data_IF_263100109063
#
_entry.id   IF_263100109063
#
_cell.length_a   1.000
_cell.length_b   1.000
_cell.length_c   1.000
_cell.angle_alpha   90.00
_cell.angle_beta   90.00
_cell.angle_gamma   90.00
#
_symmetry.space_group_name_H-M   'P 1'
#
loop_
_entity.id
_entity.type
_entity.pdbx_description
1 polymer ?
#
# COMPACT_ATOMS: atom_id res chain seq x y z
N UNK A 1 9.39 29.17 -43.85
CA UNK A 1 9.95 29.44 -42.75
C UNK A 1 10.08 28.92 -41.58
N UNK A 2 9.81 27.75 -41.47
CA UNK A 2 10.39 26.24 -40.06
C UNK A 2 11.85 26.47 -40.15
N UNK A 3 12.62 25.91 -41.33
CA UNK A 3 14.18 25.96 -41.24
C UNK A 3 15.13 27.43 -40.57
N UNK A 4 14.47 28.66 -40.86
CA UNK A 4 15.24 29.69 -40.30
C UNK A 4 15.28 30.19 -38.73
N UNK A 5 14.05 29.44 -38.02
CA UNK A 5 13.56 29.53 -37.08
C UNK A 5 14.69 28.41 -35.81
N UNK A 6 14.44 27.16 -36.72
CA UNK A 6 15.02 26.27 -35.96
C UNK A 6 16.72 26.22 -36.01
N UNK A 7 17.59 27.01 -36.67
CA UNK A 7 18.93 27.29 -36.85
C UNK A 7 18.64 28.60 -35.82
N UNK A 8 17.88 29.98 -35.77
CA UNK A 8 18.09 30.87 -35.16
C UNK A 8 17.74 30.36 -33.24
N UNK A 9 17.28 29.04 -33.04
CA UNK A 9 17.15 28.65 -31.86
C UNK A 9 18.96 27.85 -31.40
N UNK A 10 19.18 27.22 -32.71
CA UNK A 10 20.32 26.43 -32.29
C UNK A 10 21.49 27.43 -32.05
N UNK A 11 21.26 28.43 -32.45
CA UNK A 11 22.30 29.39 -32.49
C UNK A 11 21.98 30.28 -30.90
N UNK A 12 20.97 30.36 -30.08
CA UNK A 12 21.23 30.80 -29.35
C UNK A 12 21.38 30.39 -28.21
N UNK A 13 21.09 28.97 -28.67
CA UNK A 13 21.36 27.41 -26.77
C UNK A 13 23.02 27.86 -27.27
N UNK A 14 23.39 27.71 -28.14
CA UNK A 14 25.19 27.85 -28.61
C UNK A 14 25.73 29.12 -27.77
N UNK A 15 25.00 30.65 -27.58
CA UNK A 15 25.45 31.51 -27.21
C UNK A 15 25.39 31.31 -25.84
N UNK A 16 24.06 30.99 -25.63
CA UNK A 16 24.11 31.25 -23.84
C UNK A 16 25.00 30.06 -22.83
N UNK A 17 25.52 29.41 -23.55
CA UNK A 17 26.87 28.79 -22.97
C UNK A 17 28.07 29.38 -22.44
N UNK A 18 28.00 30.81 -23.54
CA UNK A 18 29.58 31.11 -23.49
C UNK A 18 29.71 32.64 -22.59
N UNK A 19 28.83 32.89 -22.10
CA UNK A 19 28.15 34.04 -21.17
C UNK A 19 28.76 33.47 -19.83
N UNK A 20 29.39 32.89 -18.98
CA UNK A 20 29.72 32.95 -17.45
C UNK A 20 31.08 32.79 -17.27
N UNK A 21 32.21 33.91 -16.64
CA UNK A 21 33.53 33.94 -16.09
C UNK A 21 33.97 32.93 -15.40
N UNK A 22 35.27 32.44 -15.05
CA UNK A 22 35.64 31.22 -14.82
C UNK A 22 35.89 30.87 -13.28
N UNK A 23 35.16 29.75 -12.67
CA UNK A 23 35.81 29.20 -11.39
C UNK A 23 37.16 27.98 -11.85
N UNK A 24 37.84 28.58 -10.93
CA UNK A 24 39.43 27.89 -10.94
C UNK A 24 38.88 26.36 -9.81
N UNK A 25 39.08 25.10 -10.05
CA UNK A 25 39.05 23.90 -9.79
C UNK A 25 37.47 23.61 -9.39
N UNK A 26 37.57 22.37 -10.62
CA UNK A 26 36.45 21.31 -10.57
C UNK A 26 37.11 20.07 -11.58
N UNK A 27 36.82 19.05 -10.99
CA UNK A 27 37.58 18.24 -11.65
C UNK A 27 36.78 17.60 -13.13
N UNK A 28 37.78 17.02 -13.85
CA UNK A 28 37.53 16.82 -15.60
C UNK A 28 36.15 16.33 -15.75
N UNK A 29 35.28 16.83 -16.89
CA UNK A 29 33.34 15.92 -16.98
C UNK A 29 34.06 14.75 -17.87
N UNK A 30 33.37 13.67 -17.26
CA UNK A 30 33.24 12.58 -17.91
C UNK A 30 33.11 11.83 -19.11
N UNK A 31 33.84 11.44 -19.93
CA UNK A 31 34.26 11.19 -21.40
C UNK A 31 33.00 10.46 -22.29
N UNK A 32 31.96 10.13 -21.48
CA UNK A 32 30.46 9.38 -22.23
C UNK A 32 29.60 10.17 -22.89
N UNK A 33 29.61 11.25 -22.32
CA UNK A 33 28.68 12.81 -22.74
C UNK A 33 29.38 13.19 -24.17
N UNK A 34 30.85 13.37 -24.05
CA UNK A 34 31.19 13.88 -25.21
C UNK A 34 30.87 13.12 -26.81
N UNK A 35 31.46 11.83 -26.46
CA UNK A 35 31.25 10.89 -27.55
C UNK A 35 30.06 10.39 -27.96
N UNK A 36 28.75 10.70 -27.05
CA UNK A 36 27.42 10.42 -28.14
C UNK A 36 27.50 11.42 -28.41
N UNK A 37 27.74 13.01 -28.46
CA UNK A 37 27.23 14.15 -29.09
C UNK A 37 28.09 14.12 -30.00
N UNK A 38 29.40 13.91 -30.09
CA UNK A 38 30.43 13.81 -31.67
C UNK A 38 30.08 12.51 -32.18
N UNK A 39 29.06 11.40 -32.09
CA UNK A 39 28.72 10.58 -32.95
C UNK A 39 27.15 10.92 -33.35
N UNK A 40 26.09 11.70 -32.82
CA UNK A 40 25.07 12.75 -33.42
C UNK A 40 26.14 13.40 -34.18
N UNK A 41 26.68 14.24 -34.28
CA UNK A 41 27.02 15.22 -34.83
C UNK A 41 27.31 14.90 -36.55
N UNK A 42 28.12 13.47 -36.29
CA UNK A 42 28.92 12.68 -37.94
C UNK A 42 27.93 12.09 -38.23
N UNK A 43 27.05 11.63 -37.57
CA UNK A 43 25.49 10.90 -38.13
C UNK A 43 24.80 11.87 -38.85
N UNK A 44 24.10 12.83 -38.45
CA UNK A 44 23.76 14.24 -39.12
C UNK A 44 24.48 15.41 -40.26
N UNK A 45 25.73 14.90 -40.44
CA UNK A 45 26.65 15.11 -41.28
C UNK A 45 26.95 14.35 -42.71
N UNK A 46 26.48 13.33 -42.73
CA UNK A 46 26.31 12.08 -43.32
C UNK A 46 25.26 12.03 -43.95
N UNK A 47 24.30 12.53 -43.27
CA UNK A 47 22.59 12.30 -43.63
C UNK A 47 22.55 13.75 -44.61
N UNK A 48 23.15 14.79 -44.01
CA UNK A 48 22.95 16.40 -44.94
C UNK A 48 23.98 15.87 -46.32
N UNK A 49 24.87 15.04 -46.62
CA UNK A 49 25.37 15.16 -47.36
C UNK A 49 24.98 14.29 -48.46
N UNK A 50 24.04 13.15 -48.11
CA UNK A 50 23.07 12.37 -48.93
C UNK A 50 22.31 12.86 -49.66
N UNK A 51 21.95 12.69 -50.28
CA UNK A 51 21.01 13.26 -52.07
C UNK A 51 19.55 12.84 -51.67
N UNK A 52 19.15 12.56 -50.05
CA UNK A 52 18.04 11.92 -49.54
C UNK A 52 16.72 13.01 -49.15
N UNK A 53 16.10 13.34 -50.08
CA UNK A 53 14.85 13.95 -49.74
C UNK A 53 13.72 13.27 -48.91
N UNK A 54 13.66 13.65 -48.00
CA UNK A 54 12.49 13.26 -46.87
C UNK A 54 10.86 13.62 -46.31
N UNK A 55 10.16 13.56 -46.97
CA UNK A 55 8.81 13.92 -46.50
C UNK A 55 8.46 14.93 -45.62
N UNK A 56 9.35 14.13 -44.29
CA UNK A 56 8.76 14.98 -43.10
C UNK A 56 9.40 14.12 -41.81
N UNK A 57 9.47 14.47 -40.66
CA UNK A 57 9.95 14.13 -39.59
C UNK A 57 9.82 12.56 -38.77
N UNK A 58 8.53 11.93 -39.30
CA UNK A 58 8.76 10.93 -38.86
C UNK A 58 8.86 9.82 -40.14
N UNK A 59 9.28 10.04 -41.22
CA UNK A 59 9.72 9.50 -42.01
C UNK A 59 11.67 9.13 -41.91
N UNK A 60 12.25 10.32 -41.15
CA UNK A 60 13.54 9.41 -40.72
C UNK A 60 13.59 8.63 -39.24
N UNK A 61 12.61 9.04 -38.94
CA UNK A 61 12.62 7.87 -37.67
C UNK A 61 12.13 6.48 -38.16
N UNK A 62 11.10 6.23 -38.97
CA UNK A 62 11.42 4.77 -39.35
C UNK A 62 12.23 4.27 -40.24
N UNK A 63 12.80 5.03 -41.40
CA UNK A 63 13.91 4.48 -41.66
C UNK A 63 15.29 3.96 -40.88
N UNK A 64 15.31 4.71 -39.78
CA UNK A 64 16.40 4.92 -38.86
C UNK A 64 15.93 3.01 -38.14
N UNK A 65 15.04 2.73 -38.06
CA UNK A 65 14.29 1.14 -37.24
C UNK A 65 14.65 -0.14 -38.80
N UNK A 66 14.75 0.54 -39.67
CA UNK A 66 15.10 -0.50 -40.92
C UNK A 66 16.64 -1.12 -41.21
N UNK A 67 17.22 0.80 -40.79
CA UNK A 67 19.05 0.29 -41.05
C UNK A 67 19.16 -0.56 -40.22
N UNK A 68 18.76 -1.59 -38.85
CA UNK A 68 19.02 -2.22 -37.95
C UNK A 68 19.44 -1.45 -37.03
N UNK A 69 19.15 0.01 -36.49
CA UNK A 69 20.17 0.97 -35.18
C UNK A 69 18.50 0.93 -34.42
N UNK A 70 17.31 0.00 -34.93
CA UNK A 70 16.10 -0.06 -33.27
C UNK A 70 15.97 -1.34 -33.64
N UNK A 71 16.21 -2.25 -33.16
CA UNK A 71 15.52 -3.55 -32.41
C UNK A 71 15.45 -3.48 -31.11
N UNK A 72 14.10 -3.16 -30.65
CA UNK A 72 13.85 -4.39 -29.51
C UNK A 72 15.14 -4.76 -28.64
N UNK A 73 15.07 -5.06 -27.53
CA UNK A 73 15.86 -6.15 -26.76
C UNK A 73 15.12 -6.24 -25.24
N UNK A 74 14.12 -7.70 -25.18
CA UNK A 74 13.63 -8.22 -24.02
C UNK A 74 15.03 -8.54 -23.63
N UNK A 75 15.67 -8.30 -22.94
CA UNK A 75 16.64 -8.59 -21.31
C UNK A 75 17.75 -7.67 -20.95
N UNK A 76 17.14 -6.89 -19.72
CA UNK A 76 18.32 -5.91 -19.22
C UNK A 76 18.37 -6.10 -17.89
N UNK A 77 19.56 -7.09 -17.40
CA UNK A 77 19.83 -7.35 -16.40
C UNK A 77 20.67 -5.93 -15.63
N UNK A 78 20.11 -5.92 -14.67
CA UNK A 78 20.65 -4.49 -13.98
C UNK A 78 22.13 -4.98 -13.12
N UNK A 79 23.29 -4.35 -13.35
CA UNK A 79 24.40 -4.69 -12.63
C UNK A 79 24.58 -4.95 -11.37
N UNK A 80 25.26 -6.29 -11.11
CA UNK A 80 25.67 -6.93 -9.86
C UNK A 80 26.18 -5.60 -8.94
N UNK A 81 26.08 -6.10 -8.09
CA UNK A 81 26.81 -5.20 -6.70
C UNK A 81 28.11 -5.71 -6.71
N UNK A 82 29.11 -4.82 -6.02
CA UNK A 82 30.06 -5.46 -5.67
C UNK A 82 30.01 -6.14 -4.18
N UNK A 83 29.59 -6.69 -3.98
CA UNK A 83 29.31 -7.27 -2.43
C UNK A 83 29.06 -9.18 -2.87
N UNK A 84 29.15 -9.42 -4.41
CA UNK A 84 29.03 -10.82 -5.02
C UNK A 84 29.67 -11.35 -5.67
N UNK A 85 31.35 -11.16 -5.15
CA UNK A 85 32.51 -11.90 -6.05
C UNK A 85 33.04 -12.32 -4.73
N UNK A 86 32.97 -12.55 -3.18
CA UNK A 86 33.48 -13.11 -2.73
C UNK A 86 33.09 -14.37 -2.56
N UNK A 87 31.80 -15.02 -2.84
CA UNK A 87 31.41 -16.03 -3.10
C UNK A 87 30.85 -17.06 -3.74
N UNK A 88 31.62 -17.01 -5.22
CA UNK A 88 31.47 -18.02 -5.87
C UNK A 88 32.74 -18.31 -6.70
N UNK A 89 33.91 -18.16 -5.57
CA UNK A 89 35.04 -18.79 -6.31
C UNK A 89 35.73 -19.99 -4.97
N UNK A 90 34.46 -20.08 -4.23
CA UNK A 90 34.63 -21.19 -2.93
C UNK A 90 33.23 -22.69 -3.65
N UNK A 91 32.96 -22.54 -5.01
CA UNK A 91 31.89 -23.64 -5.45
C UNK A 91 32.04 -24.56 -6.68
N UNK A 92 33.85 -24.04 -6.86
CA UNK A 92 34.44 -24.79 -8.25
C UNK A 92 35.00 -25.45 -7.99
N UNK A 93 35.60 -25.88 -6.94
CA UNK A 93 36.90 -27.56 -6.36
C UNK A 93 36.63 -28.12 -5.27
N UNK A 94 35.33 -29.11 -6.04
CA UNK A 94 36.19 -30.28 -5.59
C UNK A 94 34.69 -31.15 -6.08
N UNK A 95 34.94 -31.75 -7.19
CA UNK A 95 34.24 -33.07 -7.56
C UNK A 95 34.90 -33.86 -6.99
N UNK A 96 33.74 -35.19 -5.87
CA UNK A 96 34.13 -36.53 -6.15
C UNK A 96 34.61 -36.88 -4.42
N UNK A 97 33.52 -37.11 -4.10
CA UNK A 97 33.99 -38.45 -2.21
C UNK A 97 32.39 -38.71 -2.48
N UNK A 98 32.31 -40.03 -1.95
CA UNK A 98 30.95 -41.22 -1.23
C UNK A 98 30.72 -40.73 -0.16
N UNK A 99 29.45 -41.78 0.66
CA UNK A 99 29.11 -41.78 1.24
C UNK A 99 30.15 -42.03 2.67
N UNK A 100 29.32 -41.36 3.44
CA UNK A 100 29.15 -41.45 4.86
C UNK A 100 28.69 -40.32 5.76
N UNK A 101 27.82 -41.04 6.62
CA UNK A 101 26.72 -40.09 7.84
C UNK A 101 28.02 -40.35 9.15
N UNK A 102 28.32 -38.98 9.77
CA UNK A 102 28.84 -38.70 10.78
C UNK A 102 28.00 -37.69 11.63
N UNK A 103 27.60 -37.92 12.89
CA UNK A 103 27.03 -36.56 13.09
C UNK A 103 28.29 -36.03 14.49
N UNK A 104 27.92 -34.63 14.29
CA UNK A 104 28.86 -33.22 14.78
C UNK A 104 28.42 -32.39 15.35
N UNK A 105 29.01 -31.93 16.56
CA UNK A 105 28.09 -31.41 17.71
C UNK A 105 29.00 -29.80 16.55
N UNK A 106 27.46 -28.87 17.12
CA UNK A 106 28.08 -27.40 17.08
C UNK A 106 28.87 -26.71 18.32
N UNK A 107 29.98 -26.38 18.32
CA UNK A 107 30.54 -25.42 19.39
C UNK A 107 30.20 -23.86 18.90
N UNK A 108 29.59 -23.68 20.74
CA UNK A 108 29.48 -22.30 20.49
C UNK A 108 30.56 -21.61 20.38
N UNK A 109 31.01 -20.24 19.88
CA UNK A 109 31.91 -19.19 19.86
C UNK A 109 30.96 -17.91 20.18
N UNK A 110 30.84 -17.76 21.42
CA UNK A 110 30.55 -16.53 22.07
C UNK A 110 31.69 -15.04 21.78
N UNK A 111 31.53 -14.43 21.58
CA UNK A 111 32.47 -13.02 21.24
C UNK A 111 32.56 -12.53 22.64
N UNK A 112 33.18 -12.72 23.35
CA UNK A 112 33.67 -11.64 24.60
C UNK A 112 34.12 -10.05 24.24
N UNK A 113 33.19 -9.16 24.80
CA UNK A 113 34.36 -7.72 24.98
C UNK A 113 34.57 -7.57 26.01
N UNK A 114 35.34 -6.87 26.65
CA UNK A 114 35.97 -6.36 27.71
C UNK A 114 35.11 -5.64 28.71
N UNK A 115 35.75 -6.31 30.07
CA UNK A 115 35.02 -5.59 30.92
C UNK A 115 35.71 -4.07 31.57
N UNK A 116 34.87 -3.32 32.07
CA UNK A 116 35.37 -2.29 33.15
C UNK A 116 34.86 -2.43 34.24
N UNK A 117 35.13 -1.63 35.07
CA UNK A 117 35.00 -2.27 36.64
C UNK A 117 33.41 -1.63 37.23
N UNK A 118 32.79 -2.48 38.25
CA UNK A 118 31.87 -2.61 38.89
C UNK A 118 31.89 -2.14 40.54
N UNK A 119 31.10 -1.25 40.62
CA UNK A 119 30.18 -0.92 42.09
C UNK A 119 29.03 -0.52 41.89
N UNK A 120 28.45 -1.44 42.86
CA UNK A 120 28.13 -1.81 44.29
C UNK A 120 26.26 -1.85 44.34
N UNK A 121 26.00 -2.78 44.83
CA UNK A 121 24.70 -3.39 45.04
C UNK A 121 23.33 -3.15 45.09
N UNK A 122 22.13 -2.77 44.83
CA UNK A 122 20.82 -2.68 45.31
C UNK A 122 19.87 -3.14 44.29
N UNK A 123 18.90 -4.12 44.44
CA UNK A 123 17.54 -3.94 44.42
C UNK A 123 17.24 -5.21 43.51
N UNK A 124 16.96 -6.54 43.19
CA UNK A 124 16.16 -7.44 42.30
C UNK A 124 15.05 -6.97 42.04
N UNK A 125 14.87 -6.50 40.63
CA UNK A 125 13.69 -6.71 40.46
C UNK A 125 13.24 -7.51 38.68
N UNK A 126 13.26 -8.31 38.69
CA UNK A 126 12.98 -9.52 37.66
C UNK A 126 12.80 -8.72 36.60
N UNK A 127 13.57 -8.52 35.51
CA UNK A 127 13.35 -7.78 33.99
C UNK A 127 11.99 -9.39 33.51
N UNK A 128 10.75 -8.98 33.53
CA UNK A 128 10.44 -9.77 31.89
C UNK A 128 10.42 -8.89 31.17
N UNK A 129 11.25 -9.89 29.90
CA UNK A 129 11.21 -10.06 28.56
C UNK A 129 10.27 -9.38 28.17
N UNK A 130 9.47 -7.89 27.76
CA UNK A 130 8.58 -7.55 27.29
C UNK A 130 8.86 -7.36 25.86
N UNK A 131 8.25 -8.59 25.06
CA UNK A 131 8.15 -8.64 23.88
C UNK A 131 7.14 -7.87 23.19
N UNK A 132 7.04 -6.45 23.00
CA UNK A 132 5.77 -5.78 22.22
C UNK A 132 5.15 -6.55 21.67
N UNK A 133 3.77 -7.12 22.24
CA UNK A 133 2.92 -7.65 21.23
C UNK A 133 2.14 -6.55 20.18
N UNK A 134 2.19 -6.04 18.90
CA UNK A 134 1.65 -5.67 18.55
C UNK A 134 0.11 -6.86 17.75
N UNK A 135 -0.44 -6.58 18.61
CA UNK A 135 -1.51 -7.71 18.24
C UNK A 135 -3.13 -6.65 18.79
N UNK A 136 -3.97 -6.99 18.01
CA UNK A 136 -5.24 -6.05 18.05
C UNK A 136 -6.38 -6.23 19.11
N UNK A 137 -7.14 -5.25 19.50
CA UNK A 137 -8.03 -5.17 20.14
C UNK A 137 -8.43 -6.39 21.13
N UNK A 138 -8.30 -6.09 22.80
CA UNK A 138 -9.30 -6.88 23.69
C UNK A 138 -10.60 -6.71 23.48
N UNK A 139 -11.58 -7.77 23.01
CA UNK A 139 -13.01 -7.79 23.38
C UNK A 139 -13.12 -8.33 24.85
N UNK A 140 -13.89 -7.56 25.37
CA UNK A 140 -14.55 -7.88 26.77
C UNK A 140 -15.34 -9.28 26.71
N UNK A 141 -15.38 -10.73 26.97
CA UNK A 141 -15.93 -11.43 26.88
C UNK A 141 -17.36 -11.51 28.13
N UNK A 142 -18.35 -11.22 27.56
CA UNK A 142 -20.01 -11.23 28.51
C UNK A 142 -19.98 -12.82 28.73
N UNK A 143 -19.73 -12.90 30.02
CA UNK A 143 -20.17 -14.46 30.60
C UNK A 143 -21.69 -15.06 30.29
N UNK A 144 -21.42 -15.98 29.53
CA UNK A 144 -23.16 -16.42 29.18
C UNK A 144 -23.14 -17.94 30.32
N UNK A 145 -23.55 -18.36 31.09
CA UNK A 145 -23.92 -19.29 32.27
C UNK A 145 -24.26 -20.38 31.29
N UNK A 146 -23.32 -21.58 31.74
CA UNK A 146 -23.93 -22.94 30.92
C UNK A 146 -24.07 -23.81 32.24
N UNK A 147 -25.00 -23.91 32.32
CA UNK A 147 -25.50 -25.21 33.44
C UNK A 147 -25.12 -26.40 32.82
N UNK A 148 -24.54 -27.28 33.91
CA UNK A 148 -24.11 -28.77 33.67
C UNK A 148 -25.13 -29.74 33.78
N UNK A 149 -25.20 -30.52 32.45
CA UNK A 149 -25.88 -31.50 32.65
C UNK A 149 -25.19 -32.55 31.59
N UNK A 150 -24.40 -33.59 32.51
CA UNK A 150 -23.96 -35.25 31.83
C UNK A 150 -25.17 -35.88 31.52
N UNK A 151 -24.67 -36.24 29.94
CA UNK A 151 -25.53 -37.76 29.47
C UNK A 151 -24.50 -38.33 28.48
N UNK A 152 -23.96 -39.29 29.19
CA UNK A 152 -23.50 -40.89 27.92
C UNK A 152 -23.54 -40.90 26.27
N UNK A 153 -22.50 -41.51 26.56
CA UNK A 153 -22.06 -42.09 24.70
C UNK A 153 -22.98 -42.47 24.01
N UNK A 154 -23.12 -42.09 22.65
CA UNK A 154 -23.58 -42.52 21.64
C UNK A 154 -23.55 -42.10 20.48
N UNK A 155 -22.82 -42.53 19.27
CA UNK A 155 -22.20 -42.57 18.26
C UNK A 155 -23.35 -41.40 16.82
N UNK A 156 -22.65 -40.46 16.87
CA UNK A 156 -22.83 -39.40 15.73
C UNK A 156 -21.68 -38.66 15.26
N UNK A 157 -21.13 -38.79 14.30
CA UNK A 157 -20.33 -38.41 13.23
C UNK A 157 -21.11 -37.13 12.89
N UNK A 158 -21.54 -36.48 13.74
CA UNK A 158 -22.28 -34.64 13.55
C UNK A 158 -21.15 -34.11 12.66
N UNK A 159 -21.15 -33.82 11.54
CA UNK A 159 -20.08 -32.50 11.05
C UNK A 159 -19.96 -31.57 12.27
N UNK A 160 -18.97 -31.02 12.81
CA UNK A 160 -18.40 -30.36 13.21
C UNK A 160 -19.34 -29.24 13.54
N UNK A 161 -19.86 -28.46 14.70
CA UNK A 161 -20.20 -27.31 14.67
C UNK A 161 -19.61 -26.16 13.99
N UNK A 162 -19.67 -26.16 12.69
CA UNK A 162 -18.68 -25.38 11.97
C UNK A 162 -18.89 -23.32 11.82
N UNK A 163 -19.63 -22.92 12.86
CA UNK A 163 -19.52 -21.90 13.34
C UNK A 163 -18.07 -21.33 13.95
N UNK A 164 -17.54 -20.32 12.93
CA UNK A 164 -16.16 -19.93 13.21
C UNK A 164 -16.18 -18.83 14.43
N UNK A 165 -15.36 -19.01 15.09
CA UNK A 165 -15.14 -18.32 16.13
C UNK A 165 -14.88 -16.90 15.96
N UNK A 166 -14.47 -16.26 14.55
CA UNK A 166 -14.25 -15.35 14.35
C UNK A 166 -14.15 -15.11 12.66
N UNK A 167 -14.27 -13.70 12.09
CA UNK A 167 -13.89 -13.74 10.24
C UNK A 167 -12.67 -13.45 10.33
N UNK A 168 -11.41 -13.10 11.28
CA UNK A 168 -10.33 -12.84 10.50
C UNK A 168 -9.59 -14.27 10.79
N UNK A 169 -8.81 -14.28 9.11
CA UNK A 169 -8.17 -14.92 8.33
C UNK A 169 -6.65 -15.47 9.41
N UNK A 170 -6.27 -14.89 9.82
CA UNK A 170 -5.04 -14.81 10.75
C UNK A 170 -5.20 -15.72 12.15
N UNK A 171 -6.30 -15.76 12.70
CA UNK A 171 -7.18 -16.00 14.17
C UNK A 171 -6.92 -17.47 14.24
N UNK A 172 -8.16 -18.11 12.41
CA UNK A 172 -8.03 -19.48 12.41
C UNK A 172 -6.80 -20.91 12.01
N UNK A 173 -7.63 -21.38 12.10
CA UNK A 173 -6.31 -22.53 11.73
C UNK A 173 -6.80 -23.03 10.74
N UNK A 174 -5.84 -23.77 9.96
CA UNK A 174 -5.90 -24.30 8.34
C UNK A 174 -7.07 -25.31 8.22
N UNK A 175 -7.99 -26.02 9.05
CA UNK A 175 -8.57 -26.94 8.25
C UNK A 175 -10.31 -25.98 9.00
N UNK A 176 -10.23 -24.86 9.18
CA UNK A 176 -11.29 -23.97 9.63
C UNK A 176 -11.54 -22.98 7.81
N UNK A 177 -10.25 -22.63 7.96
CA UNK A 177 -10.21 -21.97 6.69
C UNK A 177 -10.50 -22.50 5.85
N UNK A 178 -9.78 -23.79 5.07
CA UNK A 178 -10.28 -24.47 4.11
C UNK A 178 -11.11 -25.05 4.48
N UNK A 179 -12.32 -25.35 5.57
CA UNK A 179 -13.64 -25.57 5.08
C UNK A 179 -14.65 -24.07 4.87
N UNK A 180 -14.26 -22.85 5.16
CA UNK A 180 -14.56 -21.58 5.11
C UNK A 180 -14.84 -20.93 3.34
N UNK A 181 -13.51 -21.15 2.81
CA UNK A 181 -13.13 -20.92 1.53
C UNK A 181 -13.91 -22.14 0.59
N UNK A 182 -14.37 -23.16 0.88
CA UNK A 182 -14.89 -24.10 0.03
C UNK A 182 -16.78 -23.93 0.10
N UNK A 183 -17.32 -23.23 1.39
CA UNK A 183 -18.75 -22.75 1.71
C UNK A 183 -19.04 -21.54 1.14
N UNK A 184 -18.03 -20.59 1.03
CA UNK A 184 -17.91 -19.50 0.68
C UNK A 184 -16.33 -18.18 0.67
N UNK A 185 -16.15 -18.42 -0.70
CA UNK A 185 -14.80 -18.28 -1.43
C UNK A 185 -14.50 -16.18 -1.28
N UNK A 186 -15.48 -15.90 -0.72
CA UNK A 186 -15.45 -14.39 -0.26
C UNK A 186 -13.98 -13.93 0.98
N UNK A 187 -13.11 -12.99 0.47
CA UNK A 187 -12.32 -12.53 1.23
C UNK A 187 -12.28 -11.14 1.02
N UNK A 188 -11.88 -10.33 2.03
CA UNK A 188 -11.94 -8.77 2.23
C UNK A 188 -10.70 -8.66 2.44
N UNK A 189 -10.35 -7.47 2.05
CA UNK A 189 -8.72 -6.98 2.23
C UNK A 189 -8.74 -5.74 2.72
N UNK A 190 -8.53 -5.24 3.78
CA UNK A 190 -8.68 -4.06 4.40
C UNK A 190 -7.56 -3.13 3.43
N UNK A 191 -7.85 -1.82 3.24
CA UNK A 191 -6.51 -0.97 3.09
C UNK A 191 -6.94 0.33 3.73
N UNK A 192 -5.65 0.73 4.51
CA UNK A 192 -5.89 1.57 4.61
C UNK A 192 -4.30 2.58 4.90
N UNK A 193 -3.80 3.38 6.22
CA UNK A 193 -2.64 4.41 5.82
C UNK A 193 -2.22 4.59 7.48
N UNK A 194 -0.94 4.95 7.17
CA UNK A 194 -0.42 5.44 8.63
C UNK A 194 0.22 7.35 8.28
N UNK A 195 -0.60 7.96 8.74
CA UNK A 195 -0.26 9.09 8.39
C UNK A 195 -1.09 10.26 9.64
N UNK A 196 -0.39 11.52 9.73
CA UNK A 196 -0.57 12.02 10.41
C UNK A 196 -2.62 11.97 10.52
N UNK A 197 -3.44 12.73 11.66
CA UNK A 197 -4.68 13.09 11.49
C UNK A 197 -4.81 13.58 12.75
N UNK A 198 -3.60 14.89 12.89
CA UNK A 198 -3.87 15.86 13.97
C UNK A 198 -3.42 15.64 15.29
N UNK A 199 -3.54 16.27 16.38
CA UNK A 199 -3.36 16.25 17.73
C UNK A 199 -4.16 14.77 18.21
N UNK A 200 -5.72 14.93 17.88
CA UNK A 200 -6.41 14.57 18.59
C UNK A 200 -6.85 12.75 18.11
N UNK A 201 -6.30 12.38 16.88
CA UNK A 201 -6.38 11.09 16.10
C UNK A 201 -5.30 10.45 16.43
N UNK A 202 -4.84 9.15 16.39
CA UNK A 202 -4.01 8.10 15.97
C UNK A 202 -3.80 8.39 14.16
N UNK A 203 -2.17 8.16 14.00
CA UNK A 203 -1.96 7.82 13.01
C UNK A 203 -2.50 6.61 12.00
N UNK A 204 -3.19 5.65 12.63
CA UNK A 204 -3.60 4.33 12.03
C UNK A 204 -4.87 4.91 11.80
N UNK A 205 -5.62 5.97 11.97
CA UNK A 205 -7.20 6.06 11.56
C UNK A 205 -7.55 5.19 10.44
N UNK A 206 -6.90 5.43 9.07
CA UNK A 206 -7.61 4.92 7.82
C UNK A 206 -7.47 3.11 8.32
N UNK A 207 -6.38 3.09 9.07
CA UNK A 207 -6.79 1.32 8.48
C UNK A 207 -7.59 0.77 9.61
N UNK A 208 -7.63 1.36 11.16
CA UNK A 208 -8.66 1.07 11.98
C UNK A 208 -10.02 0.98 11.23
N UNK A 209 -10.54 2.50 10.29
CA UNK A 209 -11.58 2.47 9.94
C UNK A 209 -11.74 1.38 8.74
N UNK A 210 -10.68 0.83 7.89
CA UNK A 210 -11.08 -0.04 6.84
C UNK A 210 -11.41 -1.07 7.62
N UNK A 211 -10.42 -1.41 8.30
CA UNK A 211 -10.47 -3.14 9.98
C UNK A 211 -11.98 -3.54 10.00
N UNK A 212 -12.47 -1.97 10.53
CA UNK A 212 -13.55 -2.52 11.00
C UNK A 212 -14.79 -2.23 9.99
N UNK A 213 -14.90 -1.60 9.20
CA UNK A 213 -15.63 -2.34 7.58
C UNK A 213 -15.35 -3.50 7.70
N UNK A 214 -14.33 -3.99 7.50
CA UNK A 214 -14.07 -5.53 6.87
C UNK A 214 -14.99 -6.32 7.84
N UNK A 215 -14.53 -6.19 9.06
CA UNK A 215 -15.07 -7.09 9.95
C UNK A 215 -16.69 -7.43 10.10
N UNK A 216 -17.08 -5.86 10.25
CA UNK A 216 -18.66 -6.09 9.77
C UNK A 216 -19.16 -6.53 8.78
N UNK A 217 -18.67 -6.27 7.35
CA UNK A 217 -19.26 -7.13 6.43
C UNK A 217 -18.68 -8.00 5.98
N UNK A 218 -17.55 -8.96 6.97
CA UNK A 218 -17.32 -10.18 6.76
C UNK A 218 -18.32 -11.02 7.88
N UNK A 219 -18.68 -10.27 8.72
CA UNK A 219 -20.44 -11.02 9.49
C UNK A 219 -21.34 -10.96 9.03
N UNK A 220 -21.41 -9.91 8.20
CA UNK A 220 -22.65 -9.85 7.19
C UNK A 220 -23.06 -11.24 6.21
N UNK A 221 -21.55 -10.52 5.45
CA UNK A 221 -21.48 -11.63 3.99
C UNK A 221 -20.84 -13.45 4.21
N UNK A 222 -20.92 -13.66 5.56
CA UNK A 222 -19.79 -14.94 5.55
C UNK A 222 -18.84 -14.51 5.13
N UNK A 223 -17.71 -13.92 5.30
CA UNK A 223 -16.24 -13.48 4.38
C UNK A 223 -15.20 -14.03 5.28
N UNK A 224 -14.09 -14.15 5.10
CA UNK A 224 -12.87 -13.97 5.76
C UNK A 224 -12.41 -12.62 5.47
N UNK A 225 -11.61 -12.23 6.63
CA UNK A 225 -10.87 -10.87 6.30
C UNK A 225 -8.92 -11.02 6.66
N UNK A 226 -8.85 -11.05 5.45
CA UNK A 226 -7.12 -11.56 4.95
C UNK A 226 -6.41 -10.28 6.17
N UNK A 227 -4.91 -10.55 6.51
CA UNK A 227 -4.23 -10.19 6.85
C UNK A 227 -3.09 -8.65 6.55
N UNK A 228 -3.39 -7.76 6.39
CA UNK A 228 -2.96 -6.66 5.61
C UNK A 228 -2.45 -5.68 6.03
N UNK A 229 -0.98 -5.21 5.87
CA UNK A 229 -0.12 -3.90 6.49
C UNK A 229 -0.80 -2.88 6.78
N UNK A 230 -0.68 -2.13 7.69
CA UNK A 230 -1.21 -1.24 8.00
C UNK A 230 -1.17 0.39 7.35
N UNK A 231 -0.08 0.26 6.35
CA UNK A 231 1.47 0.87 5.54
C UNK A 231 0.18 1.19 4.03
N UNK A 232 0.13 2.55 3.96
CA UNK A 232 -0.80 3.07 2.77
C UNK A 232 0.48 3.64 1.55
N UNK A 233 -0.63 4.36 0.38
CA UNK A 233 0.54 5.30 -0.46
C UNK A 233 -0.26 6.81 -0.06
N UNK A 234 0.60 7.55 1.21
CA UNK A 234 0.70 8.71 1.95
C UNK A 234 1.36 9.47 1.49
N UNK A 235 2.22 9.97 0.81
CA UNK A 235 3.41 10.85 0.12
C UNK A 235 3.36 12.57 0.64
N UNK A 236 1.93 12.13 -0.25
CA UNK A 236 0.91 14.00 0.36
C UNK A 236 1.29 14.41 1.94
N UNK A 237 1.34 13.52 3.15
CA UNK A 237 1.12 14.23 4.60
C UNK A 237 2.77 13.89 5.18
N UNK A 238 3.83 13.23 4.01
CA UNK A 238 5.05 13.56 4.32
C UNK A 238 5.92 14.66 5.46
N UNK A 239 5.29 15.88 4.80
CA UNK A 239 5.62 17.24 5.86
C UNK A 239 5.22 17.15 6.99
N UNK A 240 4.43 16.19 7.44
CA UNK A 240 4.23 15.71 8.98
C UNK A 240 4.61 14.72 9.57
N UNK A 241 5.18 14.31 10.69
CA UNK A 241 5.72 13.31 11.74
C UNK A 241 4.50 12.70 11.41
N UNK A 242 4.79 11.08 11.50
CA UNK A 242 3.86 10.07 12.23
C UNK A 242 3.42 9.75 10.64
N UNK A 243 3.70 10.22 9.48
CA UNK A 243 3.53 9.75 8.00
C UNK A 243 4.56 8.76 7.69
N UNK A 244 3.85 7.08 7.38
CA UNK A 244 4.60 6.44 6.93
C UNK A 244 4.34 6.05 5.77
N UNK A 245 4.80 5.40 4.69
CA UNK A 245 4.30 5.20 2.98
C UNK A 245 5.02 4.08 2.14
N UNK A 246 4.66 4.04 1.63
CA UNK A 246 5.05 2.72 0.64
C UNK A 246 5.19 3.61 -1.10
N UNK A 247 6.20 3.29 -2.01
CA UNK A 247 5.57 3.70 -3.06
C UNK A 247 5.00 2.94 -3.47
N UNK A 248 3.64 4.19 -4.50
CA UNK A 248 3.14 2.68 -5.63
C UNK A 248 2.94 1.57 -5.68
N UNK A 249 4.34 1.24 -6.73
CA UNK A 249 4.69 0.20 -6.98
C UNK A 249 4.74 -1.08 -5.62
N UNK A 250 5.25 -0.64 -4.65
CA UNK A 250 5.60 -1.60 -3.39
C UNK A 250 4.62 -2.14 -2.87
N UNK A 251 2.94 -0.82 -2.91
CA UNK A 251 2.06 -1.14 -2.25
C UNK A 251 1.58 -2.11 -3.29
N UNK A 252 1.09 -2.09 -4.50
CA UNK A 252 0.40 -2.83 -5.54
C UNK A 252 1.09 -4.17 -5.47
N UNK A 253 2.35 -4.41 -4.88
CA UNK A 253 2.91 -5.80 -4.92
C UNK A 253 2.59 -6.29 -3.64
N UNK A 254 2.38 -5.85 -2.48
CA UNK A 254 1.95 -6.29 -1.18
C UNK A 254 0.62 -7.09 -1.59
N UNK A 255 -0.36 -5.74 -1.74
CA UNK A 255 -1.82 -6.28 -2.25
C UNK A 255 -2.16 -7.42 -2.95
N UNK A 256 -1.11 -7.41 -4.45
CA UNK A 256 -1.17 -8.54 -5.03
C UNK A 256 -0.90 -9.97 -4.53
N UNK A 257 0.79 -10.51 -4.14
CA UNK A 257 1.08 -10.91 -3.26
C UNK A 257 0.22 -11.91 -2.49
N UNK A 258 -0.32 -11.25 -1.58
CA UNK A 258 -1.50 -11.29 0.00
C UNK A 258 -2.92 -12.19 -0.88
N UNK A 259 -3.63 -11.48 -2.06
CA UNK A 259 -4.54 -11.95 -2.55
C UNK A 259 -4.15 -12.99 -3.14
N UNK A 260 -2.84 -13.05 -4.31
CA UNK A 260 -2.59 -14.49 -4.53
C UNK A 260 -2.70 -15.34 -3.96
N UNK A 261 -1.80 -15.35 -3.08
CA UNK A 261 -1.68 -16.13 -1.67
C UNK A 261 -3.48 -17.04 -1.31
N UNK A 262 -3.90 -15.76 -0.91
CA UNK A 262 -5.66 -16.60 -0.65
C UNK A 262 -6.29 -17.21 -1.98
N UNK A 263 -6.29 -16.72 -3.28
CA UNK A 263 -6.83 -17.16 -4.33
C UNK A 263 -5.97 -18.83 -4.28
N UNK A 264 -4.92 -18.96 -4.01
CA UNK A 264 -4.53 -20.13 -4.40
C UNK A 264 -5.14 -21.50 -2.95
N UNK A 265 -6.04 -20.39 -2.66
CA UNK A 265 -6.65 -21.58 -1.48
C UNK A 265 -7.74 -21.62 -1.79
N UNK A 266 -8.68 -20.74 -2.59
CA UNK A 266 -9.88 -21.17 -2.99
C UNK A 266 -10.68 -20.04 -2.56
N UNK A 267 -9.73 -18.94 -2.57
CA UNK A 267 -10.92 -17.66 -2.45
C UNK A 267 -11.06 -17.32 -4.57
N UNK A 268 -12.22 -16.77 -4.10
CA UNK A 268 -12.66 -16.56 -5.85
C UNK A 268 -13.55 -14.83 -5.75
N UNK A 269 -13.64 -14.52 -4.59
CA UNK A 269 -14.86 -12.99 -4.62
C UNK A 269 -13.37 -12.27 -3.61
N UNK A 270 -13.13 -11.62 -3.92
CA UNK A 270 -12.46 -10.51 -3.39
C UNK A 270 -13.16 -9.08 -3.19
N UNK A 271 -13.13 -8.41 -1.48
CA UNK A 271 -13.45 -7.09 -1.66
C UNK A 271 -12.60 -6.59 -1.06
N UNK A 272 -11.89 -5.51 -1.61
CA UNK A 272 -10.84 -4.63 -1.60
C UNK A 272 -12.15 -3.08 -0.56
N UNK A 273 -11.42 -3.19 0.61
CA UNK A 273 -12.04 -2.20 1.01
C UNK A 273 -11.24 -0.67 1.83
N UNK A 274 -11.36 -0.20 1.16
CA UNK A 274 -10.24 1.36 1.04
C UNK A 274 -10.70 2.55 1.87
N UNK A 275 -10.30 3.27 2.67
CA UNK A 275 -10.23 4.31 3.59
C UNK A 275 -9.70 5.24 3.18
N UNK A 276 -8.72 5.24 2.49
CA UNK A 276 -7.43 6.19 2.03
C UNK A 276 -7.21 6.66 0.91
N UNK A 277 -7.73 7.62 0.43
CA UNK A 277 -7.66 8.13 -0.95
C UNK A 277 -6.14 7.99 -1.59
N UNK A 278 -5.26 8.37 -1.60
CA UNK A 278 -4.10 8.16 -1.81
C UNK A 278 -3.62 6.67 -2.07
N UNK A 279 -4.38 5.57 -1.86
CA UNK A 279 -4.40 4.24 -2.60
C UNK A 279 -5.24 4.39 -3.82
N UNK A 280 -6.26 4.91 -3.75
CA UNK A 280 -7.06 4.77 -4.76
C UNK A 280 -6.57 4.01 -6.08
N UNK A 281 -5.56 5.17 -6.67
CA UNK A 281 -4.64 4.94 -8.18
C UNK A 281 -4.30 3.33 -8.12
N UNK A 282 -3.48 3.25 -6.65
CA UNK A 282 -2.99 1.98 -6.98
C UNK A 282 -3.67 0.53 -6.66
N UNK A 283 -4.85 0.84 -5.94
CA UNK A 283 -5.73 -0.28 -5.69
C UNK A 283 -6.55 -0.56 -7.21
N UNK A 284 -6.60 0.49 -7.92
CA UNK A 284 -7.33 -0.13 -9.22
C UNK A 284 -6.69 -0.90 -10.12
N UNK A 285 -5.21 -0.47 -10.13
CA UNK A 285 -4.10 -1.36 -10.93
C UNK A 285 -4.26 -2.60 -10.43
N UNK A 286 -3.87 -2.92 -8.94
CA UNK A 286 -4.09 -3.98 -7.96
C UNK A 286 -5.63 -4.97 -8.55
N UNK A 287 -6.44 -4.46 -8.08
CA UNK A 287 -8.04 -5.14 -8.72
C UNK A 287 -7.71 -5.54 -10.33
N UNK A 288 -7.71 -4.86 -11.62
CA UNK A 288 -7.73 -5.37 -12.51
C UNK A 288 -6.31 -6.56 -12.88
N UNK A 289 -5.15 -6.79 -12.10
CA UNK A 289 -4.23 -7.34 -11.85
C UNK A 289 -4.19 -8.78 -11.54
N UNK A 290 -5.52 -8.65 -10.50
CA UNK A 290 -5.77 -9.78 -9.38
C UNK A 290 -7.05 -9.98 -10.51
N UNK A 291 -7.98 -9.22 -11.02
CA UNK A 291 -8.87 -10.53 -11.73
C UNK A 291 -8.13 -10.88 -12.97
N UNK A 292 -7.59 -10.14 -13.69
CA UNK A 292 -7.47 -10.94 -15.26
C UNK A 292 -5.70 -11.79 -14.91
N UNK A 293 -4.93 -11.58 -14.00
CA UNK A 293 -3.90 -12.28 -13.85
C UNK A 293 -4.22 -13.86 -13.06
N UNK A 294 -5.18 -13.13 -11.53
CA UNK A 294 -5.05 -14.29 -10.77
C UNK A 294 -6.41 -14.79 -10.93
N UNK A 295 -7.48 -14.53 -11.91
CA UNK A 295 -8.63 -14.58 -11.96
C UNK A 295 -9.92 -14.99 -10.89
N UNK A 296 -9.62 -13.63 -9.56
CA UNK A 296 -10.86 -13.16 -9.14
C UNK A 296 -11.70 -12.57 -9.59
N UNK A 297 -12.65 -12.49 -9.02
CA UNK A 297 -13.87 -11.57 -8.79
C UNK A 297 -13.52 -10.25 -7.67
N UNK A 298 -13.29 -9.59 -7.91
CA UNK A 298 -12.86 -8.14 -7.31
C UNK A 298 -13.63 -6.86 -7.54
N UNK A 299 -14.38 -6.81 -6.15
CA UNK A 299 -15.04 -5.32 -6.19
C UNK A 299 -14.22 -4.32 -5.31
N UNK A 300 -13.54 -3.46 -5.33
CA UNK A 300 -12.89 -2.14 -4.69
C UNK A 300 -13.82 -1.05 -3.79
N UNK A 301 -14.38 -1.24 -3.06
CA UNK A 301 -15.27 -0.29 -2.14
C UNK A 301 -14.52 0.86 -1.56
N UNK A 302 -14.48 2.18 -2.07
CA UNK A 302 -14.40 3.07 -1.28
C UNK A 302 -14.59 3.31 0.10
N UNK A 303 -14.54 3.11 1.06
CA UNK A 303 -15.45 3.09 2.10
C UNK A 303 -15.74 4.67 2.65
N UNK A 304 -14.39 5.37 2.78
CA UNK A 304 -14.51 6.57 2.85
C UNK A 304 -15.60 7.65 1.81
N UNK A 305 -15.79 7.57 1.12
CA UNK A 305 -16.72 7.59 -0.01
C UNK A 305 -17.98 7.50 0.34
N UNK A 306 -18.52 5.99 0.56
CA UNK A 306 -19.38 5.46 1.85
C UNK A 306 -20.25 5.94 2.37
N UNK A 307 -18.93 6.48 3.29
CA UNK A 307 -19.16 7.19 4.39
C UNK A 307 -19.71 8.98 4.44
N UNK A 308 -18.70 9.45 3.40
CA UNK A 308 -19.01 10.54 2.25
C UNK A 308 -20.75 10.78 2.13
N UNK A 309 -21.12 9.97 0.86
CA UNK A 309 -22.39 9.55 0.75
C UNK A 309 -23.69 9.46 1.93
N UNK A 310 -23.05 8.64 2.69
CA UNK A 310 -24.29 8.87 3.80
C UNK A 310 -24.09 9.85 4.93
N UNK A 311 -22.83 10.33 5.43
CA UNK A 311 -22.90 10.67 6.51
C UNK A 311 -22.53 12.34 5.64
N UNK A 312 -21.78 12.51 5.05
CA UNK A 312 -21.61 13.44 4.42
C UNK A 312 -22.05 14.72 4.76
N UNK A 313 -23.46 15.29 4.68
CA UNK A 313 -24.09 16.40 4.75
C UNK A 313 -24.68 16.51 6.54
N UNK A 314 -24.71 15.72 7.21
CA UNK A 314 -24.25 15.19 8.57
C UNK A 314 -23.02 15.58 9.42
N UNK A 315 -22.06 15.44 8.50
CA UNK A 315 -20.67 15.28 9.27
C UNK A 315 -20.07 16.80 8.91
N UNK A 316 -20.43 17.93 7.93
CA UNK A 316 -19.70 18.66 6.93
C UNK A 316 -18.58 18.09 5.93
N UNK A 317 -18.93 16.84 5.75
CA UNK A 317 -18.20 16.17 4.74
C UNK A 317 -17.21 15.46 4.66
N UNK A 318 -16.18 14.69 3.93
CA UNK A 318 -15.41 13.64 3.85
C UNK A 318 -14.37 15.05 4.43
N UNK A 319 -14.17 15.34 5.32
CA UNK A 319 -12.98 16.11 5.59
C UNK A 319 -11.20 15.25 6.70
N UNK A 320 -10.28 15.31 6.31
CA UNK A 320 -9.42 15.37 6.94
C UNK A 320 -9.07 15.75 8.32
N UNK A 321 -9.13 14.67 9.11
CA UNK A 321 -8.90 14.88 10.54
C UNK A 321 -10.41 15.12 10.88
N UNK A 322 -11.61 14.98 10.07
CA UNK A 322 -12.81 15.75 10.93
C UNK A 322 -13.75 14.44 11.56
N UNK A 323 -14.90 14.97 11.62
CA UNK A 323 -15.90 13.82 11.89
C UNK A 323 -16.22 12.29 11.24
N UNK A 324 -15.87 12.33 10.13
CA UNK A 324 -16.28 11.16 10.07
C UNK A 324 -15.13 10.32 10.54
N UNK A 325 -13.61 10.63 10.11
CA UNK A 325 -12.78 9.92 10.70
C UNK A 325 -13.05 9.85 12.69
N UNK A 326 -12.88 11.15 12.89
CA UNK A 326 -13.22 10.64 13.83
C UNK A 326 -14.08 9.90 15.16
N UNK A 327 -15.35 9.68 14.65
CA UNK A 327 -16.46 8.66 14.36
C UNK A 327 -15.66 7.09 14.15
N UNK A 328 -15.15 7.13 13.35
CA UNK A 328 -14.38 6.05 12.65
C UNK A 328 -13.61 5.19 13.87
N UNK A 329 -12.36 6.37 14.17
CA UNK A 329 -12.30 5.66 15.33
C UNK A 329 -12.43 5.73 17.06
N UNK A 330 -13.19 6.50 17.49
CA UNK A 330 -14.16 6.16 18.73
C UNK A 330 -15.11 4.97 18.50
N UNK A 331 -15.58 4.47 17.35
CA UNK A 331 -16.45 3.11 16.89
C UNK A 331 -15.20 2.04 17.18
N UNK A 332 -14.12 2.11 17.15
CA UNK A 332 -12.66 0.95 17.17
C UNK A 332 -12.27 1.08 18.55
N UNK A 333 -11.38 2.05 18.82
CA UNK A 333 -10.24 2.60 19.55
C UNK A 333 -10.53 3.80 20.36
N UNK A 334 -11.25 4.19 20.91
CA UNK A 334 -12.09 5.00 21.51
C UNK A 334 -10.58 5.99 22.68
N UNK A 335 -10.09 4.96 23.38
CA UNK A 335 -9.16 4.85 23.89
C UNK A 335 -7.75 5.85 23.40
N UNK A 336 -8.11 6.08 21.89
CA UNK A 336 -6.98 6.37 21.30
C UNK A 336 -7.55 7.84 20.96
N UNK A 337 -8.51 8.09 21.01
CA UNK A 337 -9.04 9.71 20.38
C UNK A 337 -8.99 10.67 22.10
N UNK A 338 -8.62 11.38 21.18
CA UNK A 338 -7.73 13.39 22.60
C UNK A 338 -8.54 14.22 21.86
N UNK A 339 -10.40 14.26 22.08
CA UNK A 339 -10.49 15.25 21.51
C UNK A 339 -10.30 16.76 22.12
N UNK A 340 -9.59 16.52 23.89
CA UNK A 340 -8.82 18.03 24.44
C UNK A 340 -7.86 18.14 23.78
N UNK A 341 -7.50 17.82 22.91
CA UNK A 341 -5.95 18.31 22.49
C UNK A 341 -6.48 19.15 21.04
N UNK A 342 -7.78 19.20 20.18
CA UNK A 342 -7.93 19.88 19.62
C UNK A 342 -7.32 21.31 19.30
N UNK A 343 -7.34 21.80 18.74
CA UNK A 343 -6.39 22.90 18.23
C UNK A 343 -5.68 23.05 16.97
N UNK A 344 -5.48 24.76 16.26
CA UNK A 344 -5.18 24.87 14.91
C UNK A 344 -5.37 24.62 14.12
N UNK A 345 -6.65 23.86 13.58
CA UNK A 345 -7.21 23.52 12.64
C UNK A 345 -6.68 24.32 11.25
N UNK A 346 -6.89 24.34 10.14
CA UNK A 346 -6.86 25.03 8.97
C UNK A 346 -8.40 25.50 8.83
N UNK A 347 -8.64 26.44 8.14
CA UNK A 347 -9.57 26.98 7.43
C UNK A 347 -10.32 26.42 6.82
N UNK A 348 -11.61 26.06 7.29
CA UNK A 348 -12.02 25.07 6.64
C UNK A 348 -12.46 25.50 4.84
N UNK A 349 -13.12 26.15 4.66
CA UNK A 349 -13.38 26.79 3.25
C UNK A 349 -12.40 26.59 2.23
N UNK A 350 -11.00 27.01 3.07
CA UNK A 350 -9.63 27.08 1.89
C UNK A 350 -9.63 24.81 2.15
N UNK A 351 -10.02 24.49 3.01
CA UNK A 351 -9.66 22.73 2.94
C UNK A 351 -10.30 22.58 1.81
N UNK A 352 -11.88 22.32 2.20
CA UNK A 352 -13.39 22.25 1.23
C UNK A 352 -13.13 22.75 -0.58
N UNK A 353 -12.20 23.67 -0.57
CA UNK A 353 -11.91 24.10 -2.02
C UNK A 353 -11.14 23.28 -2.31
N UNK A 354 -9.65 23.08 -1.88
CA UNK A 354 -9.10 22.19 -2.62
C UNK A 354 -9.11 20.80 -2.51
N UNK A 355 -9.89 20.54 -1.74
CA UNK A 355 -9.71 18.94 -1.42
C UNK A 355 -11.17 18.33 -2.35
N UNK A 356 -12.22 19.84 -2.77
CA UNK A 356 -12.78 19.70 -3.97
C UNK A 356 -12.20 19.22 -5.23
N UNK A 357 -11.16 20.18 -5.73
CA UNK A 357 -10.24 20.32 -6.56
C UNK A 357 -9.38 19.28 -6.61
N UNK A 358 -8.82 17.96 -6.09
CA UNK A 358 -8.25 17.40 -6.01
C UNK A 358 -9.01 16.07 -6.34
N UNK A 359 -10.91 16.31 -5.88
CA UNK A 359 -11.76 15.34 -6.26
C UNK A 359 -12.20 15.40 -7.66
N UNK A 360 -12.13 15.91 -8.47
CA UNK A 360 -12.50 16.33 -9.66
C UNK A 360 -12.43 15.20 -10.59
N UNK A 361 -13.67 14.63 -11.32
CA UNK A 361 -13.57 13.70 -12.06
C UNK A 361 -12.68 13.34 -14.01
N UNK A 362 -13.26 14.75 -14.24
CA UNK A 362 -12.90 15.26 -15.63
C UNK A 362 -11.48 15.41 -15.96
N UNK A 363 -10.99 16.46 -14.86
CA UNK A 363 -9.88 16.75 -14.92
C UNK A 363 -9.17 16.72 -13.20
N UNK A 364 -8.10 15.73 -13.41
CA UNK A 364 -7.20 15.17 -12.02
C UNK A 364 -5.87 15.93 -11.92
N UNK A 365 -6.15 17.52 -11.14
CA UNK A 365 -4.86 18.22 -10.82
C UNK A 365 -4.32 16.71 -9.38
N UNK A 366 -2.90 16.76 -9.41
CA UNK A 366 -1.94 16.24 -8.42
C UNK A 366 -1.63 17.23 -7.31
N UNK A 367 -2.10 16.96 -6.33
CA UNK A 367 -1.60 17.85 -5.20
C UNK A 367 -0.46 17.11 -4.20
N UNK A 368 0.44 17.14 -4.53
CA UNK A 368 1.72 16.54 -3.63
C UNK A 368 2.33 16.74 -2.14
N UNK A 369 1.75 17.92 -1.61
CA UNK A 369 1.75 18.63 -0.06
C UNK A 369 0.69 18.73 0.38
N UNK A 370 0.09 17.94 1.69
CA UNK A 370 -1.11 18.57 2.49
C UNK A 370 -1.62 19.71 2.39
N UNK A 371 -0.44 20.43 3.05
CA UNK A 371 -0.19 21.50 3.66
C UNK A 371 -0.80 23.12 2.38
N UNK A 372 -1.20 22.75 0.81
CA UNK A 372 -1.53 22.68 -0.31
C UNK A 372 -3.37 22.96 0.27
N UNK A 373 -3.63 22.00 0.71
CA UNK A 373 -4.96 22.07 1.23
C UNK A 373 -5.36 22.55 2.81
N UNK A 374 -4.55 22.13 3.54
CA UNK A 374 -4.17 22.51 5.02
C UNK A 374 -3.34 23.14 5.38
N UNK A 375 -2.27 23.99 5.85
CA UNK A 375 -1.28 24.66 6.09
C UNK A 375 -0.96 23.97 8.06
N UNK A 376 -1.92 23.48 8.51
CA UNK A 376 -1.80 22.58 9.53
C UNK A 376 -1.95 21.38 9.68
N UNK A 377 -2.12 20.52 8.44
CA UNK A 377 -2.16 19.66 8.01
C UNK A 377 -3.70 19.01 8.01
N UNK A 378 -4.54 19.81 8.81
CA UNK A 378 -5.91 18.89 8.68
C UNK A 378 -7.04 20.41 9.06
N UNK A 379 -8.20 19.80 8.35
CA UNK A 379 -9.34 20.97 8.07
C UNK A 379 -10.61 20.66 8.46
N UNK A 380 -11.06 19.54 9.36
CA UNK A 380 -12.62 18.95 9.85
C UNK A 380 -12.64 20.02 11.17
N UNK A 381 -13.96 19.49 11.38
CA UNK A 381 -14.79 19.52 12.75
C UNK A 381 -15.15 18.09 13.81
N UNK A 382 -14.50 17.95 14.84
CA UNK A 382 -14.34 16.79 15.27
C UNK A 382 -15.68 16.67 16.53
N UNK A 383 -15.62 17.98 16.69
CA UNK A 383 -16.36 18.23 18.14
C UNK A 383 -17.54 17.79 18.31
N UNK A 384 -18.64 17.43 17.40
CA UNK A 384 -19.87 16.48 17.38
C UNK A 384 -19.59 15.27 17.41
N UNK A 385 -18.72 14.65 17.20
CA UNK A 385 -18.09 13.02 17.17
C UNK A 385 -18.15 12.44 18.36
N UNK A 386 -18.85 11.12 18.81
CA UNK A 386 -19.49 10.42 20.52
C UNK A 386 -19.16 9.14 19.49
N UNK A 387 -18.51 8.27 20.47
CA UNK A 387 -19.10 6.62 20.61
C UNK A 387 -20.02 6.27 19.53
N UNK A 388 -21.30 6.39 20.03
CA UNK A 388 -22.52 5.98 19.75
C UNK A 388 -22.58 5.91 18.29
N UNK A 389 -22.52 7.73 18.22
CA UNK A 389 -22.46 8.11 16.42
C UNK A 389 -21.52 7.11 15.64
N UNK A 390 -20.57 6.97 16.41
CA UNK A 390 -19.50 6.14 15.61
C UNK A 390 -19.63 5.09 15.33
N UNK A 391 -20.19 3.99 16.13
CA UNK A 391 -21.25 2.35 15.89
C UNK A 391 -21.95 2.53 14.96
N UNK A 392 -23.36 3.72 15.07
CA UNK A 392 -24.17 3.49 13.93
C UNK A 392 -23.42 3.90 13.13
N UNK A 393 -22.46 4.89 12.72
CA UNK A 393 -21.87 5.12 11.18
C UNK A 393 -20.79 4.06 10.81
N UNK A 394 -20.10 3.16 11.43
CA UNK A 394 -19.67 2.22 11.33
C UNK A 394 -21.06 0.60 10.54
N UNK A 395 -21.65 0.45 11.21
CA UNK A 395 -22.76 -0.22 11.02
C UNK A 395 -23.61 -0.41 9.76
N UNK A 396 -23.50 0.68 9.81
CA UNK A 396 -24.95 1.76 8.32
C UNK A 396 -23.77 1.19 6.87
N UNK A 397 -22.32 2.15 7.14
CA UNK A 397 -21.77 1.98 6.16
C UNK A 397 -21.34 0.51 6.01
N UNK A 398 -21.15 -0.61 7.02
CA UNK A 398 -20.83 -2.05 6.55
C UNK A 398 -22.19 -2.53 5.97
N UNK A 399 -23.64 -2.21 6.41
CA UNK A 399 -24.77 -2.75 6.30
C UNK A 399 -25.02 -2.05 4.23
N UNK A 400 -24.46 -1.03 4.05
CA UNK A 400 -24.77 -0.25 2.54
C UNK A 400 -23.50 -1.47 1.90
N UNK A 401 -23.03 -1.54 2.49
CA UNK A 401 -21.23 -2.28 1.32
C UNK A 401 -21.89 -3.61 1.38
N UNK A 402 -22.42 -4.37 2.29
CA UNK A 402 -23.15 -5.86 2.41
C UNK A 402 -23.40 -5.58 0.96
N UNK A 403 -25.01 -5.01 1.49
CA UNK A 403 -26.10 -5.17 0.15
C UNK A 403 -25.33 -4.81 -1.39
N UNK A 404 -25.01 -3.58 -1.46
CA UNK A 404 -24.37 -2.81 -2.86
C UNK A 404 -23.51 -4.25 -3.34
N UNK A 405 -22.76 -4.80 -2.52
CA UNK A 405 -21.41 -5.45 -2.93
C UNK A 405 -22.64 -7.04 -3.12
N UNK A 406 -23.13 -7.55 -2.20
CA UNK A 406 -24.15 -8.90 -3.05
C UNK A 406 -24.73 -8.64 -4.49
N UNK A 407 -25.15 -7.68 -4.32
CA UNK A 407 -25.75 -7.88 -6.07
C UNK A 407 -25.00 -7.46 -6.99
N UNK A 408 -24.01 -6.52 -6.89
CA UNK A 408 -22.52 -6.61 -8.00
C UNK A 408 -21.66 -7.80 -7.66
N UNK A 409 -21.65 -8.77 -6.93
CA UNK A 409 -20.77 -10.22 -6.83
C UNK A 409 -21.86 -10.96 -7.56
N UNK A 410 -23.01 -11.00 -7.48
CA UNK A 410 -23.86 -11.87 -7.86
C UNK A 410 -24.34 -11.87 -9.57
N UNK A 411 -23.98 -10.62 -9.90
CA UNK A 411 -23.77 -10.32 -11.42
C UNK A 411 -22.55 -10.53 -12.32
N UNK A 412 -21.21 -10.30 -11.13
CA UNK A 412 -19.64 -10.57 -11.87
C UNK A 412 -19.80 -12.24 -11.59
N UNK A 413 -20.61 -12.71 -11.13
CA UNK A 413 -20.45 -14.57 -11.08
C UNK A 413 -21.27 -15.32 -12.31
N UNK A 414 -21.91 -13.98 -13.12
CA UNK A 414 -22.86 -14.46 -14.30
C UNK A 414 -24.37 -15.50 -13.78
N UNK A 415 -25.73 -15.72 -14.98
CA UNK A 415 -26.07 -16.28 -14.55
C UNK A 415 -25.97 -17.46 -14.14
N UNK A 416 -26.31 -18.74 -13.36
CA UNK A 416 -26.22 -19.87 -13.55
C UNK A 416 -26.29 -20.47 -14.49
N UNK A 417 -25.52 -21.19 -15.30
CA UNK A 417 -25.45 -22.01 -16.53
C UNK A 417 -26.31 -23.12 -16.69
#
# INVERSE_FOLDING_TARGET
MARRCFLRWLQAQSRRRRGRRPVHDAPAPCGRRHRLCRRLLDLAGRLLRSRLRFKGPHALRDRLRHLGHARSDPRVVHPLHPARQGRIRQARGAGRARNQHVHGRARHVCRELPHGPVLGPVGGQRQRCGCLRLCGACLHRTERRRSDALRSHGGCQGEPDMSLPTRIFADLTQPEIKAQLKANPLVLFPCGSVEQHSAHLPASTDMLAATRVCELVAELMDGLVLPAPSVGVTPMHMPYEATVTFTPSTYQRVVVEICESAASHGAKDLMIVNWHEGNIPTLAIAAEELHRRVGMRVATVQACYVAEELYGDACNGLTHAGEIETLAVLATRPDLVHLGRVTGGSEPRQGHRMDRLRRTRTFQPVLTDIRQIAPSGWYGDPSPATEERGREMMDAIASHVAKEATELLSQLRGAPD
#
